data_IF_078297528074
#
_entry.id   IF_078297528074
#
_cell.length_a   1.000
_cell.length_b   1.000
_cell.length_c   1.000
_cell.angle_alpha   90.00
_cell.angle_beta   90.00
_cell.angle_gamma   90.00
#
_symmetry.space_group_name_H-M   'P 1'
#
loop_
_entity.id
_entity.type
_entity.pdbx_description
1 polymer ?
#
# COMPACT_ATOMS: atom_id res chain seq x y z
N UNK A 1 -7.15 -21.06 -1.54
CA UNK A 1 -6.12 -20.18 -0.58
C UNK A 1 -5.10 -19.71 -1.57
N UNK A 2 -4.29 -18.65 -1.21
CA UNK A 2 -3.62 -17.67 -2.00
C UNK A 2 -2.20 -17.30 -1.18
N UNK A 3 -1.23 -17.55 -1.71
CA UNK A 3 0.10 -16.88 -1.05
C UNK A 3 0.57 -16.13 -2.27
N UNK A 4 1.83 -15.69 -1.75
CA UNK A 4 2.45 -14.65 -2.79
C UNK A 4 4.23 -14.48 -2.92
N UNK A 5 4.81 -14.82 -3.65
CA UNK A 5 6.00 -14.36 -4.37
C UNK A 5 6.59 -13.20 -4.02
N UNK A 6 7.44 -12.89 -2.82
CA UNK A 6 8.27 -11.58 -2.53
C UNK A 6 9.18 -11.40 -3.20
N UNK A 7 9.65 -10.49 -3.58
CA UNK A 7 11.18 -10.13 -3.96
C UNK A 7 11.75 -9.84 -2.75
N UNK A 8 13.31 -10.64 -2.85
CA UNK A 8 14.41 -10.54 -1.97
C UNK A 8 15.51 -9.19 -2.34
N UNK A 9 15.18 -8.60 -3.60
CA UNK A 9 15.82 -7.52 -3.39
C UNK A 9 14.94 -6.36 -2.95
N UNK A 10 16.11 -5.15 -2.65
CA UNK A 10 15.75 -3.85 -2.89
C UNK A 10 15.23 -3.49 -3.54
N UNK A 11 16.06 -2.88 -4.95
CA UNK A 11 15.80 -2.58 -6.11
C UNK A 11 16.70 -3.81 -6.98
N UNK A 12 15.24 -3.66 -8.34
CA UNK A 12 15.86 -4.79 -9.29
C UNK A 12 14.50 -4.74 -10.11
N UNK A 13 14.98 -4.76 -11.47
CA UNK A 13 14.50 -4.80 -12.93
C UNK A 13 13.95 -6.78 -12.87
N UNK A 14 12.67 -6.92 -12.91
CA UNK A 14 12.30 -8.19 -13.76
C UNK A 14 12.85 -7.92 -15.17
N UNK A 15 13.17 -9.47 -15.12
CA UNK A 15 13.24 -9.91 -16.68
C UNK A 15 12.32 -10.95 -16.64
N UNK A 16 12.27 -11.67 -16.26
CA UNK A 16 10.95 -12.76 -16.79
C UNK A 16 10.72 -13.65 -15.15
N UNK A 17 9.50 -13.74 -15.68
CA UNK A 17 8.74 -14.91 -14.59
C UNK A 17 8.23 -15.89 -14.96
N UNK A 18 8.99 -17.01 -15.03
CA UNK A 18 8.62 -18.51 -15.40
C UNK A 18 7.48 -19.15 -14.15
N UNK A 19 6.19 -19.30 -14.81
CA UNK A 19 5.41 -19.94 -13.69
C UNK A 19 4.76 -21.10 -14.11
N UNK A 20 5.37 -21.78 -15.35
CA UNK A 20 5.15 -23.18 -15.74
C UNK A 20 5.46 -24.61 -15.06
N UNK A 21 6.07 -24.46 -13.96
CA UNK A 21 6.57 -25.56 -13.07
C UNK A 21 5.53 -25.32 -12.00
N UNK A 22 5.13 -24.01 -11.96
CA UNK A 22 3.84 -24.17 -10.85
C UNK A 22 2.93 -24.23 -11.51
N UNK A 23 2.22 -24.14 -12.17
CA UNK A 23 0.88 -24.16 -13.31
C UNK A 23 1.09 -26.11 -13.38
N UNK A 24 2.41 -26.93 -13.34
CA UNK A 24 2.15 -28.07 -13.65
C UNK A 24 1.37 -28.86 -12.59
N UNK A 25 1.83 -28.19 -11.08
CA UNK A 25 1.40 -29.02 -9.54
C UNK A 25 -0.02 -29.22 -9.47
N UNK A 26 -0.51 -30.40 -9.28
CA UNK A 26 -2.16 -30.75 -8.78
C UNK A 26 -2.14 -29.58 -8.29
N UNK A 27 -3.71 -28.92 -7.90
CA UNK A 27 -4.24 -28.51 -6.51
C UNK A 27 -3.90 -26.86 -7.06
N UNK A 28 -2.97 -26.32 -8.10
CA UNK A 28 -2.97 -25.11 -8.21
C UNK A 28 -4.04 -24.91 -9.57
N UNK A 29 -5.07 -23.50 -9.06
CA UNK A 29 -6.09 -23.15 -10.12
C UNK A 29 -5.41 -22.12 -10.71
N UNK A 30 -4.59 -21.44 -10.45
CA UNK A 30 -4.10 -20.44 -11.57
C UNK A 30 -2.86 -19.57 -10.30
N UNK A 31 -1.81 -19.09 -11.24
CA UNK A 31 -0.36 -18.31 -11.20
C UNK A 31 -1.11 -16.30 -11.69
N UNK A 32 -1.21 -15.36 -11.02
CA UNK A 32 -1.31 -13.99 -11.61
C UNK A 32 0.32 -13.38 -11.11
N UNK A 33 0.84 -12.92 -12.21
CA UNK A 33 1.56 -12.00 -12.07
C UNK A 33 1.20 -10.64 -12.64
N UNK A 34 2.94 -9.85 -12.48
CA UNK A 34 2.71 -8.33 -12.77
C UNK A 34 1.92 -7.75 -14.05
N UNK A 35 2.26 -9.15 -14.99
CA UNK A 35 1.55 -8.40 -16.41
C UNK A 35 0.07 -8.53 -16.54
N UNK A 36 -0.46 -10.10 -15.82
CA UNK A 36 -1.77 -10.01 -15.54
C UNK A 36 -2.20 -8.73 -15.06
N UNK A 37 -1.95 -8.37 -13.67
CA UNK A 37 -2.15 -7.31 -13.07
C UNK A 37 -2.33 -6.33 -13.57
N UNK A 38 -1.66 -5.51 -14.55
CA UNK A 38 -1.73 -4.62 -15.23
C UNK A 38 -2.96 -4.79 -16.35
N UNK A 39 -2.80 -5.79 -17.13
CA UNK A 39 -4.26 -6.17 -17.96
C UNK A 39 -5.39 -5.79 -17.41
N UNK A 40 -6.09 -6.43 -16.11
CA UNK A 40 -7.23 -6.42 -15.35
C UNK A 40 -7.40 -5.19 -14.78
N UNK A 41 -5.96 -4.73 -14.43
CA UNK A 41 -6.48 -3.64 -13.20
C UNK A 41 -5.80 -2.46 -13.80
N UNK A 42 -5.89 -1.09 -12.85
CA UNK A 42 -5.13 -0.26 -12.65
C UNK A 42 -4.30 0.50 -11.85
N UNK A 43 -3.39 1.18 -11.63
CA UNK A 43 -2.33 1.45 -10.99
C UNK A 43 -3.45 2.52 -9.67
N UNK A 44 -2.80 1.70 -8.28
CA UNK A 44 -3.41 2.75 -7.35
C UNK A 44 -3.24 4.26 -7.58
N UNK A 45 -4.25 4.76 -7.42
CA UNK A 45 -3.77 6.34 -7.21
C UNK A 45 -4.01 6.78 -6.05
N UNK A 46 -2.16 7.42 -5.76
CA UNK A 46 -1.95 7.58 -4.56
C UNK A 46 -2.44 9.58 -4.22
N UNK A 47 -3.22 10.06 -3.60
CA UNK A 47 -3.28 11.34 -3.59
C UNK A 47 -1.77 12.38 -3.26
N UNK A 48 -1.35 11.81 -4.30
CA UNK A 48 0.23 13.36 -3.96
C UNK A 48 0.43 14.01 -5.26
N UNK A 49 0.95 15.27 -4.96
CA UNK A 49 1.32 16.12 -6.13
C UNK A 49 2.04 15.31 -7.29
N UNK A 50 2.59 14.46 -7.32
CA UNK A 50 3.37 13.55 -8.23
C UNK A 50 3.18 12.03 -8.21
N UNK A 51 2.54 11.76 -9.11
CA UNK A 51 1.74 10.62 -8.91
C UNK A 51 2.46 9.29 -9.37
N UNK A 52 3.09 8.94 -8.07
CA UNK A 52 3.92 7.15 -8.66
C UNK A 52 3.25 5.70 -8.99
N UNK A 53 3.20 5.14 -10.03
CA UNK A 53 2.78 3.99 -10.58
C UNK A 53 2.88 2.90 -9.77
N UNK A 54 1.71 2.76 -8.89
CA UNK A 54 2.10 1.45 -7.70
C UNK A 54 0.44 0.30 -8.39
N UNK A 55 0.81 -0.61 -8.88
CA UNK A 55 0.55 -1.77 -8.87
C UNK A 55 0.37 -2.91 -7.62
N UNK A 56 -0.16 -3.96 -7.57
CA UNK A 56 -0.22 -4.89 -6.75
C UNK A 56 0.18 -6.13 -7.02
N UNK A 57 1.07 -5.86 -7.73
CA UNK A 57 2.07 -7.29 -8.10
C UNK A 57 3.30 -5.92 -9.02
N UNK A 58 4.44 -5.99 -8.51
CA UNK A 58 5.92 -5.54 -9.59
C UNK A 58 5.09 -6.33 -10.65
N UNK A 59 5.52 -5.10 -11.66
CA UNK A 59 5.36 -5.51 -13.37
C UNK A 59 7.27 -5.54 -13.66
N UNK A 60 7.42 -4.21 -13.78
CA UNK A 60 8.75 -4.40 -14.65
C UNK A 60 9.83 -4.44 -13.50
N UNK A 61 9.74 -3.93 -12.55
CA UNK A 61 10.85 -3.75 -11.15
C UNK A 61 10.13 -3.58 -9.45
N UNK A 62 10.72 -4.47 -9.14
CA UNK A 62 10.91 -4.41 -7.74
C UNK A 62 11.48 -3.10 -6.83
N UNK A 63 10.94 -2.46 -6.09
CA UNK A 63 11.00 -0.92 -5.06
C UNK A 63 11.80 -1.24 -3.57
N UNK A 64 11.22 -2.58 -3.25
CA UNK A 64 11.46 -2.73 -2.26
C UNK A 64 11.54 -4.44 -1.69
N UNK A 65 12.32 -4.66 -0.86
CA UNK A 65 12.09 -6.25 -0.13
C UNK A 65 10.88 -6.32 0.30
N UNK A 66 10.66 -7.83 -0.22
CA UNK A 66 8.91 -7.91 0.32
C UNK A 66 7.94 -7.59 -0.53
N UNK A 67 8.36 -7.01 -2.07
CA UNK A 67 7.32 -6.55 -2.94
C UNK A 67 7.00 -7.59 -3.82
N UNK A 68 5.26 -7.85 -3.42
CA UNK A 68 4.63 -9.03 -4.42
C UNK A 68 4.61 -8.85 -5.93
N UNK A 69 5.70 -10.19 -6.37
CA UNK A 69 5.84 -10.03 -7.46
C UNK A 69 4.57 -11.74 -8.55
N UNK A 70 4.58 -12.63 -7.75
CA UNK A 70 2.92 -13.14 -8.42
C UNK A 70 2.22 -13.68 -6.94
N UNK A 71 1.31 -14.28 -7.65
CA UNK A 71 0.12 -14.59 -6.70
C UNK A 71 -0.30 -15.83 -7.15
N UNK A 72 -0.44 -16.98 -6.48
CA UNK A 72 -0.63 -18.87 -6.73
C UNK A 72 -1.80 -18.47 -5.78
N UNK A 73 -2.93 -19.41 -6.47
CA UNK A 73 -4.03 -19.44 -6.30
C UNK A 73 -4.70 -20.84 -6.03
N UNK A 74 -4.38 -21.69 -5.08
CA UNK A 74 -4.35 -23.15 -4.47
C UNK A 74 -5.85 -23.72 -4.09
N UNK A 75 -6.20 -24.88 -4.09
CA UNK A 75 -7.06 -25.67 -3.16
C UNK A 75 -6.56 -25.90 -1.48
N UNK A 76 -5.55 -25.95 -2.10
CA UNK A 76 -4.76 -26.24 -0.52
C UNK A 76 -3.70 -25.23 0.07
N UNK A 77 -3.49 -25.50 1.05
CA UNK A 77 -2.12 -24.56 1.95
C UNK A 77 -0.86 -25.11 0.82
N UNK A 78 -0.51 -26.57 1.32
CA UNK A 78 0.81 -26.99 0.75
C UNK A 78 1.02 -26.79 -0.56
N UNK A 79 -0.07 -27.66 -1.27
CA UNK A 79 0.14 -26.96 -2.68
C UNK A 79 0.63 -25.54 -2.85
N UNK A 80 -0.06 -24.65 -2.10
CA UNK A 80 0.75 -23.19 -2.28
C UNK A 80 1.87 -22.90 -2.31
N UNK A 81 2.50 -23.53 -1.27
CA UNK A 81 4.28 -23.26 -1.08
C UNK A 81 4.68 -23.96 -1.66
N UNK A 82 4.35 -25.37 -2.34
CA UNK A 82 5.09 -26.18 -3.22
C UNK A 82 5.50 -25.24 -4.59
N UNK A 83 4.48 -24.76 -5.01
CA UNK A 83 4.12 -23.77 -6.18
C UNK A 83 5.04 -22.52 -6.21
N UNK A 84 5.21 -22.07 -4.76
CA UNK A 84 5.93 -20.64 -5.00
C UNK A 84 7.25 -20.98 -5.27
N UNK A 85 8.04 -22.30 -4.64
CA UNK A 85 9.25 -22.51 -4.94
C UNK A 85 9.23 -23.22 -6.33
N UNK A 86 8.00 -23.37 -7.34
CA UNK A 86 8.35 -23.87 -8.60
C UNK A 86 8.48 -22.68 -9.77
N UNK A 87 8.14 -21.32 -8.93
CA UNK A 87 8.13 -20.03 -9.86
C UNK A 87 9.74 -19.39 -10.02
N UNK A 88 10.00 -19.29 -10.91
CA UNK A 88 11.89 -18.77 -11.13
C UNK A 88 11.39 -17.12 -11.42
N UNK A 89 12.17 -16.47 -10.90
CA UNK A 89 12.02 -15.25 -11.35
C UNK A 89 13.79 -14.74 -11.68
N UNK A 90 13.44 -14.30 -12.64
CA UNK A 90 15.43 -13.83 -13.17
C UNK A 90 15.00 -11.98 -12.89
N UNK A 91 15.75 -11.57 -11.92
CA UNK A 91 16.23 -9.99 -11.84
C UNK A 91 18.14 -9.78 -12.37
N UNK A 92 17.88 -8.28 -12.19
CA UNK A 92 18.62 -7.70 -12.55
C UNK A 92 18.69 -6.44 -11.50
N UNK A 93 19.61 -7.04 -10.18
CA UNK A 93 19.85 -5.87 -9.45
C UNK A 93 19.89 -4.29 -9.76
N UNK A 94 19.66 -3.38 -9.34
CA UNK A 94 19.88 -1.96 -9.45
C UNK A 94 20.57 -1.24 -8.01
N UNK A 95 20.82 -0.44 -8.61
CA UNK A 95 21.38 0.41 -7.16
C UNK A 95 20.36 1.00 -6.54
N UNK A 96 20.47 0.17 -4.82
CA UNK A 96 19.37 1.33 -3.90
C UNK A 96 19.83 1.99 -3.00
N UNK A 97 18.83 2.74 -2.67
CA UNK A 97 19.44 3.58 -1.41
C UNK A 97 18.56 3.10 -0.05
N UNK A 98 18.84 2.67 0.78
CA UNK A 98 18.26 2.21 2.17
C UNK A 98 18.09 2.85 3.33
N UNK A 99 18.96 3.67 3.56
CA UNK A 99 19.44 5.17 4.41
C UNK A 99 17.95 6.71 3.67
N UNK A 100 17.34 6.98 4.55
CA UNK A 100 16.06 7.89 4.30
C UNK A 100 16.97 9.11 4.54
N UNK A 101 17.89 9.75 5.13
CA UNK A 101 18.24 10.92 4.67
C UNK A 101 19.23 11.14 3.19
N UNK A 102 19.65 9.72 2.95
CA UNK A 102 20.25 10.09 1.90
C UNK A 102 19.60 9.98 0.40
N UNK A 103 18.02 9.56 0.36
CA UNK A 103 17.69 9.08 -0.27
C UNK A 103 17.40 10.61 -0.99
N UNK A 104 17.58 11.76 -0.82
CA UNK A 104 16.69 13.27 -1.14
C UNK A 104 18.47 13.56 -1.68
N UNK A 105 19.87 13.14 -1.49
CA UNK A 105 20.70 13.90 -2.38
C UNK A 105 20.77 13.46 -3.80
N UNK A 106 21.17 14.28 -4.37
CA UNK A 106 21.04 14.33 -5.90
C UNK A 106 21.79 13.14 -6.40
N UNK A 107 22.79 12.38 -6.58
CA UNK A 107 23.29 11.65 -6.84
C UNK A 107 22.72 9.90 -6.82
N UNK A 108 21.50 10.12 -4.96
CA UNK A 108 20.73 9.36 -4.93
C UNK A 108 20.11 8.21 -6.14
N UNK A 109 19.84 7.19 -6.35
CA UNK A 109 19.43 5.96 -7.26
C UNK A 109 17.84 6.33 -7.41
N UNK A 110 17.56 6.66 -8.53
CA UNK A 110 16.01 7.27 -8.64
C UNK A 110 15.21 5.57 -8.10
N UNK A 111 13.85 5.81 -7.79
CA UNK A 111 13.00 4.54 -7.74
C UNK A 111 12.26 4.71 -8.50
N UNK A 112 12.12 5.60 -9.00
CA UNK A 112 10.92 6.15 -10.06
C UNK A 112 11.48 7.40 -10.97
N UNK A 113 12.31 6.73 -12.07
CA UNK A 113 12.91 7.51 -12.94
C UNK A 113 11.76 8.47 -13.80
N UNK A 114 10.38 8.14 -14.02
CA UNK A 114 9.69 8.89 -14.47
C UNK A 114 9.27 10.34 -14.07
N UNK A 115 9.57 9.87 -12.35
CA UNK A 115 9.15 11.18 -11.55
C UNK A 115 10.39 12.46 -11.09
N UNK A 116 11.31 11.26 -11.35
CA UNK A 116 12.89 12.84 -11.63
C UNK A 116 13.21 12.70 -10.41
N UNK A 117 12.37 12.25 -9.01
CA UNK A 117 12.63 12.53 -7.72
C UNK A 117 12.44 11.43 -6.75
N UNK A 118 13.31 11.09 -5.70
CA UNK A 118 12.48 10.31 -4.74
C UNK A 118 11.91 11.10 -3.76
N UNK A 119 11.69 12.09 -3.48
CA UNK A 119 10.95 13.30 -2.97
C UNK A 119 8.96 12.99 -3.78
N UNK A 120 8.59 12.39 -3.35
CA UNK A 120 7.08 12.13 -3.77
C UNK A 120 6.14 12.93 -2.92
N UNK A 121 6.30 13.50 -1.83
CA UNK A 121 5.28 14.58 -1.04
C UNK A 121 6.48 15.44 -0.01
N UNK A 122 6.45 16.67 -0.36
CA UNK A 122 7.05 17.43 0.62
C UNK A 122 5.43 18.06 1.58
N UNK A 123 5.62 18.23 2.90
CA UNK A 123 4.32 18.77 3.30
C UNK A 123 4.50 19.41 5.09
N UNK A 124 4.67 20.91 5.18
CA UNK A 124 5.47 21.46 6.06
C UNK A 124 3.76 21.66 7.26
N UNK A 125 3.69 21.20 8.02
CA UNK A 125 2.52 21.59 8.92
C UNK A 125 3.19 22.66 10.11
N UNK A 126 2.27 23.97 9.91
CA UNK A 126 2.51 24.85 10.82
C UNK A 126 1.29 24.95 11.79
N UNK A 127 1.87 24.21 13.04
CA UNK A 127 0.87 24.52 14.36
C UNK A 127 0.51 26.05 14.41
N UNK A 128 -0.57 26.63 14.53
CA UNK A 128 -0.83 27.93 14.92
C UNK A 128 -1.40 27.57 16.39
N UNK A 129 -0.44 28.84 17.37
CA UNK A 129 -0.20 28.27 18.64
C UNK A 129 -1.85 28.24 18.88
N UNK A 130 -1.91 27.49 19.96
CA UNK A 130 -3.69 27.80 20.46
C UNK A 130 -3.92 29.40 21.08
N UNK A 131 -4.22 30.15 20.97
CA UNK A 131 -4.64 31.57 21.32
C UNK A 131 -4.90 30.90 22.84
N UNK A 132 -4.49 31.39 23.74
CA UNK A 132 -5.15 30.62 25.13
C UNK A 132 -6.69 31.19 25.56
N UNK A 133 -7.72 31.00 24.90
CA UNK A 133 -9.45 31.09 25.04
C UNK A 133 -9.57 31.35 26.57
N UNK A 134 -9.64 32.24 27.17
CA UNK A 134 -9.70 32.56 28.50
C UNK A 134 -11.11 31.63 28.69
N UNK A 135 -11.39 30.74 29.09
CA UNK A 135 -12.30 29.80 29.50
C UNK A 135 -13.62 31.02 30.26
N UNK A 136 -13.77 31.80 29.74
CA UNK A 136 -14.86 32.95 30.98
C UNK A 136 -15.68 31.66 31.69
N UNK A 137 -15.54 31.98 32.95
CA UNK A 137 -16.95 31.09 33.40
C UNK A 137 -18.33 31.26 32.97
N UNK A 138 -18.57 30.44 32.46
CA UNK A 138 -20.14 30.46 32.17
C UNK A 138 -20.25 30.08 33.17
N UNK A 139 -21.23 30.97 34.29
CA UNK A 139 -22.22 31.15 35.22
C UNK A 139 -23.03 29.45 34.47
N UNK A 140 -23.60 29.04 35.31
CA UNK A 140 -24.49 28.01 35.06
C UNK A 140 -26.54 29.21 34.82
N UNK A 141 -27.06 28.86 33.58
CA UNK A 141 -27.69 29.46 33.51
C UNK A 141 -29.03 28.81 34.63
N UNK A 142 -29.43 29.75 35.40
CA UNK A 142 -30.74 29.57 36.53
C UNK A 142 -31.64 28.16 35.88
N UNK A 143 -32.06 27.14 36.59
CA UNK A 143 -32.76 26.25 36.58
C UNK A 143 -34.01 26.75 35.81
N UNK A 144 -34.41 26.24 34.74
CA UNK A 144 -35.69 26.80 33.97
C UNK A 144 -36.52 25.76 34.66
N UNK A 145 -37.51 26.20 35.66
CA UNK A 145 -38.61 25.83 35.84
C UNK A 145 -39.70 24.79 35.46
N UNK A 146 -40.09 23.35 35.44
CA UNK A 146 -40.48 22.66 34.79
C UNK A 146 -42.18 23.30 34.77
N UNK A 147 -42.99 23.47 33.39
CA UNK A 147 -44.65 23.76 33.76
C UNK A 147 -44.78 22.55 34.16
N UNK A 148 -45.89 22.33 35.04
CA UNK A 148 -47.06 21.17 35.44
C UNK A 148 -47.18 20.63 34.38
N UNK A 149 -47.31 19.37 34.36
CA UNK A 149 -48.24 17.96 33.58
C UNK A 149 -49.47 18.66 33.62
N UNK A 150 -49.88 18.15 32.17
CA UNK A 150 -51.64 18.58 32.36
C UNK A 150 -51.93 16.99 32.42
N UNK A 151 -52.53 16.87 33.03
CA UNK A 151 -53.73 15.69 33.62
C UNK A 151 -55.06 15.37 32.38
N UNK A 152 -54.26 14.51 31.67
CA UNK A 152 -55.59 14.27 30.55
C UNK A 152 -56.83 13.72 31.35
N UNK A 153 -58.16 14.24 31.53
CA UNK A 153 -58.59 13.45 32.36
C UNK A 153 -60.13 13.05 31.08
N UNK A 154 -59.77 11.42 31.19
CA UNK A 154 -60.81 11.20 29.68
C UNK A 154 -62.33 10.80 31.01
N UNK A 155 -63.37 11.54 29.87
CA UNK A 155 -64.74 11.42 30.11
C UNK A 155 -65.24 10.83 28.62
#
# INVERSE_FOLDING_TARGET
MRRSLRSPHAHAEILAVDVEGALALPGVDCVVIGEDARRWTRPFAVAVKTPTQHWCLAVDRVRYVGEPVAVVLTRERHSAEDALERIAVRYRPLPSVVDAERVAEPDAPLLHPAVGSNIVSDRAFRRRPLSRRRIGSRSRPATREMPPARSNALS
#
